data_IF_509042394794
#
_entry.id   IF_509042394794
#
_cell.length_a   1.000
_cell.length_b   1.000
_cell.length_c   1.000
_cell.angle_alpha   90.00
_cell.angle_beta   90.00
_cell.angle_gamma   90.00
#
_symmetry.space_group_name_H-M   'P 1'
#
loop_
_entity.id
_entity.type
_entity.pdbx_description
1 polymer ?
#
# COMPACT_ATOMS: atom_id res chain seq x y z
N UNK A 1 -20.38 24.18 13.85
CA UNK A 1 -19.39 22.79 14.28
C UNK A 1 -19.46 21.96 13.01
N UNK A 2 -18.57 21.97 11.99
CA UNK A 2 -18.61 20.65 11.04
C UNK A 2 -19.19 19.73 11.36
N UNK A 3 -19.85 18.89 11.34
CA UNK A 3 -20.20 17.41 12.10
C UNK A 3 -19.10 16.61 11.12
N UNK A 4 -18.01 15.76 12.19
CA UNK A 4 -16.86 14.99 12.02
C UNK A 4 -17.81 13.95 11.01
N UNK A 5 -17.40 13.71 9.94
CA UNK A 5 -17.67 12.76 8.96
C UNK A 5 -17.45 11.17 9.93
N UNK A 6 -18.21 10.26 9.72
CA UNK A 6 -17.83 9.30 10.24
C UNK A 6 -17.69 8.60 9.09
N UNK A 7 -16.80 7.71 9.19
CA UNK A 7 -15.99 7.08 7.39
C UNK A 7 -15.91 5.64 8.23
N UNK A 8 -15.89 5.05 9.22
CA UNK A 8 -15.96 3.37 9.91
C UNK A 8 -16.95 2.46 8.83
N UNK A 9 -16.02 1.82 8.59
CA UNK A 9 -16.48 0.66 7.62
C UNK A 9 -16.75 0.70 6.61
N UNK A 10 -16.35 1.94 5.96
CA UNK A 10 -16.31 2.21 4.70
C UNK A 10 -14.70 2.20 3.66
N UNK A 11 -14.84 1.61 2.24
CA UNK A 11 -14.18 1.00 1.75
C UNK A 11 -13.67 2.83 0.73
N UNK A 12 -11.91 2.86 0.61
CA UNK A 12 -11.36 3.32 -0.66
C UNK A 12 -10.64 2.77 -1.15
N UNK A 13 -11.02 2.50 -2.61
CA UNK A 13 -9.94 1.38 -3.02
C UNK A 13 -9.67 0.42 -2.69
N UNK A 14 -8.78 0.17 -2.50
CA UNK A 14 -8.12 -1.40 -1.70
C UNK A 14 -7.95 -1.15 -0.07
N UNK A 15 -8.59 0.13 0.22
CA UNK A 15 -8.33 0.44 1.73
C UNK A 15 -9.70 -0.12 2.48
N UNK A 16 -9.82 -0.76 3.97
CA UNK A 16 -10.86 -0.56 4.15
C UNK A 16 -11.02 0.29 5.71
N UNK A 17 -11.55 1.01 6.04
CA UNK A 17 -11.56 1.98 7.26
C UNK A 17 -12.41 1.17 8.34
N UNK A 18 -11.54 0.91 9.52
CA UNK A 18 -11.93 0.06 10.82
C UNK A 18 -12.41 1.14 11.90
N UNK A 19 -11.66 1.82 12.75
CA UNK A 19 -11.85 2.78 13.10
C UNK A 19 -10.82 3.79 13.40
N UNK A 20 -12.07 4.74 13.99
CA UNK A 20 -11.25 6.30 14.32
C UNK A 20 -9.92 6.14 14.97
N UNK A 21 -8.62 6.72 14.65
CA UNK A 21 -7.59 6.81 15.12
C UNK A 21 -7.72 8.03 16.59
N UNK A 22 -7.10 9.04 15.61
CA UNK A 22 -6.52 10.36 16.49
C UNK A 22 -7.13 10.97 15.31
N UNK A 23 -7.42 12.88 16.20
CA UNK A 23 -7.08 14.17 15.45
C UNK A 23 -5.79 14.70 15.87
N UNK A 24 -4.97 15.09 14.52
CA UNK A 24 -4.05 16.05 14.53
C UNK A 24 -4.18 17.35 13.65
N UNK A 25 -3.77 17.84 14.32
CA UNK A 25 -4.53 19.73 13.37
C UNK A 25 -5.75 19.86 12.85
N UNK A 26 -5.82 19.67 11.58
CA UNK A 26 -6.89 19.80 11.48
C UNK A 26 -7.39 18.51 10.35
N UNK A 27 -6.83 17.58 10.85
CA UNK A 27 -7.01 16.06 10.25
C UNK A 27 -7.16 15.39 10.81
N UNK A 28 -8.57 14.26 10.73
CA UNK A 28 -8.85 12.88 11.54
C UNK A 28 -7.90 12.30 10.68
N UNK A 29 -7.53 11.07 11.27
CA UNK A 29 -6.77 9.88 10.94
C UNK A 29 -7.54 8.90 11.48
N UNK A 30 -7.12 7.91 10.49
CA UNK A 30 -8.43 6.48 10.59
C UNK A 30 -7.26 5.64 10.50
N UNK A 31 -7.37 4.32 11.34
CA UNK A 31 -7.00 3.37 10.86
C UNK A 31 -7.62 2.58 9.97
N UNK A 32 -6.71 2.12 8.87
CA UNK A 32 -6.83 1.68 7.37
C UNK A 32 -6.47 0.59 7.65
N UNK A 33 -7.49 -0.60 6.59
CA UNK A 33 -6.85 -2.18 6.68
C UNK A 33 -6.32 -2.09 5.25
N UNK A 34 -5.17 -2.98 4.48
CA UNK A 34 -5.08 -3.00 3.07
C UNK A 34 -5.82 -3.90 2.85
N UNK A 35 -6.88 -3.96 1.96
CA UNK A 35 -7.45 -5.57 1.33
C UNK A 35 -6.72 -6.29 0.86
N UNK A 36 -5.33 -5.54 0.19
CA UNK A 36 -4.41 -6.49 -0.73
C UNK A 36 -3.12 -6.84 0.20
N UNK A 37 -2.70 -6.81 1.52
CA UNK A 37 -2.13 -7.10 1.82
C UNK A 37 -2.30 -7.33 3.48
N UNK A 38 -3.42 -7.49 4.04
CA UNK A 38 -3.94 -6.80 5.41
C UNK A 38 -2.87 -6.20 6.31
N UNK A 39 -2.05 -5.35 5.68
CA UNK A 39 -1.45 -4.17 6.50
C UNK A 39 -2.25 -3.31 6.87
N UNK A 40 -2.74 -2.62 8.64
CA UNK A 40 -3.11 -1.75 9.08
C UNK A 40 -2.11 -0.79 9.23
N UNK A 41 -2.33 0.52 8.53
CA UNK A 41 -1.72 1.98 8.86
C UNK A 41 -2.96 3.20 9.20
N UNK A 42 -2.11 4.62 9.25
CA UNK A 42 -3.17 5.31 9.55
C UNK A 42 -3.32 6.33 8.04
N UNK A 43 -4.58 6.54 7.92
CA UNK A 43 -4.76 7.65 6.25
C UNK A 43 -5.74 8.84 7.00
N UNK A 44 -5.21 9.73 6.43
CA UNK A 44 -6.50 10.83 6.42
C UNK A 44 -7.30 11.02 5.77
N UNK A 45 -8.60 11.61 6.39
CA UNK A 45 -10.02 11.39 5.69
C UNK A 45 -9.90 12.33 4.15
N UNK A 46 -9.06 13.38 4.09
CA UNK A 46 -8.94 14.01 3.11
C UNK A 46 -8.16 13.15 1.92
N UNK A 47 -7.25 12.52 2.15
CA UNK A 47 -6.47 11.76 1.74
C UNK A 47 -7.41 10.22 1.15
N UNK A 48 -8.10 10.29 1.61
CA UNK A 48 -8.46 8.78 1.13
C UNK A 48 -9.45 9.13 0.27
N UNK A 49 -10.35 10.38 0.50
CA UNK A 49 -12.11 10.89 -0.09
C UNK A 49 -11.01 11.24 -1.88
N UNK A 50 -10.27 11.70 -1.67
CA UNK A 50 -9.69 12.76 -2.75
C UNK A 50 -8.87 11.25 -4.04
N UNK A 51 -8.53 10.13 -3.16
CA UNK A 51 -8.32 9.07 -3.77
C UNK A 51 -6.62 9.39 -4.00
N UNK A 52 -6.19 10.24 -3.24
CA UNK A 52 -4.56 9.92 -2.78
C UNK A 52 -3.63 8.56 -1.66
N UNK A 53 -4.22 8.35 -1.36
CA UNK A 53 -4.77 7.28 -0.81
C UNK A 53 -5.42 6.20 -1.17
N UNK A 54 -5.27 4.98 -1.71
CA UNK A 54 -6.31 4.15 -2.68
C UNK A 54 -5.75 2.39 -1.97
N UNK A 55 -3.75 2.59 -1.82
CA UNK A 55 -3.48 1.32 -1.25
C UNK A 55 -2.48 1.63 -0.24
N UNK A 56 -2.11 0.70 0.20
CA UNK A 56 -0.64 0.68 1.17
C UNK A 56 0.74 1.15 0.44
N UNK A 57 1.77 1.74 0.77
CA UNK A 57 2.34 1.99 0.32
C UNK A 57 3.47 0.65 -0.58
N UNK A 58 3.17 -0.69 0.50
CA UNK A 58 3.70 -1.94 -0.42
C UNK A 58 2.72 -2.14 -1.45
N UNK A 59 1.46 -1.86 -1.78
CA UNK A 59 0.82 -2.23 -2.72
C UNK A 59 0.96 -1.66 -3.78
N UNK A 60 0.79 -0.35 -3.51
CA UNK A 60 0.91 1.07 -4.62
C UNK A 60 2.46 0.91 -5.13
N UNK A 61 2.51 -0.25 -6.37
CA UNK A 61 3.36 -0.80 -7.39
C UNK A 61 2.66 -0.25 -8.56
N UNK A 62 2.79 0.41 -9.32
CA UNK A 62 1.95 0.77 -10.50
C UNK A 62 2.51 -0.38 -11.66
N UNK A 63 1.60 -0.89 -11.66
CA UNK A 63 1.53 -1.68 -12.82
C UNK A 63 2.27 -3.35 -13.01
N UNK A 64 2.27 -3.63 -11.50
CA UNK A 64 2.60 -4.93 -11.26
C UNK A 64 1.09 -5.27 -10.56
N UNK A 65 0.82 -6.54 -10.40
CA UNK A 65 0.00 -7.40 -9.42
C UNK A 65 0.83 -7.67 -7.96
N UNK A 66 -0.31 -8.67 -7.38
CA UNK A 66 0.79 -8.95 -6.03
C UNK A 66 1.11 -9.87 -6.15
N UNK A 67 1.01 -11.21 -7.33
CA UNK A 67 1.65 -12.14 -7.15
C UNK A 67 3.18 -12.07 -7.64
N UNK A 68 2.91 -11.01 -8.76
CA UNK A 68 4.29 -11.10 -9.33
C UNK A 68 4.84 -9.98 -8.20
N UNK A 69 4.94 -9.56 -7.80
CA UNK A 69 5.52 -8.81 -6.59
C UNK A 69 6.10 -10.01 -5.42
N UNK A 70 5.40 -10.53 -4.83
CA UNK A 70 5.59 -11.72 -4.13
C UNK A 70 6.78 -12.46 -4.90
N UNK A 71 6.15 -12.75 -6.13
CA UNK A 71 7.28 -13.96 -6.97
C UNK A 71 9.03 -12.87 -6.77
N UNK A 72 8.85 -11.50 -7.09
CA UNK A 72 9.33 -11.03 -7.07
C UNK A 72 10.58 -11.03 -5.49
N UNK A 73 9.89 -10.83 -4.54
CA UNK A 73 10.62 -11.12 -3.05
C UNK A 73 10.56 -12.71 -2.64
N UNK A 74 9.91 -13.66 -3.40
CA UNK A 74 10.59 -14.67 -3.10
C UNK A 74 12.12 -15.27 -3.88
N UNK A 75 12.00 -15.13 -4.94
CA UNK A 75 12.98 -15.01 -6.07
C UNK A 75 14.56 -13.93 -5.01
N UNK A 76 14.16 -13.23 -4.81
CA UNK A 76 15.24 -12.55 -4.43
C UNK A 76 15.60 -13.38 -3.14
N UNK A 77 14.77 -13.83 -1.88
CA UNK A 77 15.05 -14.65 -1.03
C UNK A 77 15.80 -16.02 -1.47
N UNK A 78 15.78 -16.54 -2.74
CA UNK A 78 16.13 -17.42 -3.25
C UNK A 78 17.44 -17.39 -4.04
N UNK A 79 18.38 -15.70 -3.59
CA UNK A 79 19.45 -15.49 -4.30
C UNK A 79 19.44 -14.96 -5.73
N UNK A 80 18.45 -15.05 -6.28
CA UNK A 80 18.19 -14.55 -7.63
C UNK A 80 18.81 -13.46 -7.77
N UNK A 81 19.71 -13.00 -8.93
CA UNK A 81 19.85 -11.70 -9.53
C UNK A 81 18.91 -10.59 -10.05
N UNK A 82 18.94 -9.17 -9.32
CA UNK A 82 18.30 -8.30 -9.90
C UNK A 82 18.09 -8.37 -11.09
N UNK A 83 18.66 -8.50 -12.31
CA UNK A 83 18.75 -8.49 -13.57
C UNK A 83 18.09 -9.45 -14.37
N UNK A 84 18.52 -10.96 -13.69
CA UNK A 84 18.04 -11.82 -13.76
C UNK A 84 16.44 -11.84 -13.81
N UNK A 85 15.78 -11.49 -12.77
CA UNK A 85 14.15 -11.05 -12.15
C UNK A 85 13.72 -10.03 -12.91
N UNK A 86 14.39 -8.92 -13.24
CA UNK A 86 14.02 -7.89 -13.93
C UNK A 86 13.58 -8.58 -15.48
N UNK A 87 14.81 -9.27 -16.03
CA UNK A 87 14.73 -9.65 -17.98
C UNK A 87 13.40 -11.02 -17.64
N UNK A 88 13.54 -11.39 -16.64
CA UNK A 88 11.98 -12.54 -16.17
C UNK A 88 10.96 -11.54 -17.06
N UNK A 89 10.43 -10.73 -15.91
CA UNK A 89 9.07 -10.23 -15.73
C UNK A 89 9.10 -9.01 -17.01
N UNK A 90 10.29 -8.33 -17.69
CA UNK A 90 10.24 -7.24 -18.57
C UNK A 90 9.96 -6.15 -18.31
N UNK A 91 10.57 -5.72 -16.97
CA UNK A 91 10.48 -4.82 -16.08
C UNK A 91 12.23 -4.37 -15.69
N UNK A 92 12.10 -2.98 -16.05
CA UNK A 92 13.35 -2.00 -15.24
C UNK A 92 13.43 -2.68 -13.71
N UNK A 93 15.02 -2.85 -13.80
CA UNK A 93 15.45 -3.49 -12.69
C UNK A 93 15.41 -2.17 -11.07
N UNK A 94 15.06 -0.88 -11.66
CA UNK A 94 14.23 0.30 -10.89
C UNK A 94 13.15 -0.46 -9.97
N UNK A 95 11.87 -0.88 -10.99
CA UNK A 95 10.98 -1.73 -10.96
C UNK A 95 11.09 -3.06 -9.27
N UNK A 96 12.20 -3.46 -9.82
CA UNK A 96 12.20 -4.85 -9.25
C UNK A 96 12.52 -4.23 -7.62
N UNK A 97 13.89 -3.01 -7.43
CA UNK A 97 13.71 -2.53 -6.01
C UNK A 97 12.95 -1.90 -5.40
N UNK A 98 11.65 -1.09 -6.53
CA UNK A 98 10.57 -0.59 -5.78
C UNK A 98 10.14 -1.27 -5.03
N UNK A 99 9.40 -2.95 -5.05
CA UNK A 99 8.77 -3.85 -4.92
C UNK A 99 9.70 -4.21 -3.55
N UNK A 100 11.26 -4.84 -3.79
CA UNK A 100 11.81 -4.82 -2.56
C UNK A 100 11.77 -3.95 -1.48
N UNK A 101 12.15 -2.89 -1.62
CA UNK A 101 12.02 -1.52 -0.91
C UNK A 101 10.43 -1.48 -0.26
N UNK A 102 9.62 -1.66 -0.95
CA UNK A 102 8.21 -1.22 -0.23
C UNK A 102 7.66 -2.18 0.20
N UNK A 103 8.51 -4.19 0.49
CA UNK A 103 8.11 -5.07 0.81
C UNK A 103 8.80 -5.14 1.92
N UNK A 104 9.87 -4.51 2.15
CA UNK A 104 10.64 -5.13 3.09
C UNK A 104 10.31 -4.30 4.59
N UNK A 105 9.64 -2.83 4.22
CA UNK A 105 8.76 -2.16 5.51
C UNK A 105 8.38 -2.75 6.34
N UNK A 106 8.32 -4.04 6.52
CA UNK A 106 7.27 -4.55 8.16
C UNK A 106 8.17 -4.43 9.69
#
# INVERSE_FOLDING_TARGET
>A
MSARINIKGKTYGNLYVQEFAYAQNTHAYWQVKCMLCDKIFYATYTNLNSGNTTACSGCNVIGLSREIRDDIVQRKANKESIVSIAKYYQISRSKVYSVLRRMSKD
#
